data_IF_232248998437
#
_entry.id   IF_232248998437
#
_cell.length_a   1.000
_cell.length_b   1.000
_cell.length_c   1.000
_cell.angle_alpha   90.00
_cell.angle_beta   90.00
_cell.angle_gamma   90.00
#
_symmetry.space_group_name_H-M   'P 1'
#
loop_
_entity.id
_entity.type
_entity.pdbx_description
1 polymer ?
#
# COMPACT_ATOMS: atom_id res chain seq x y z
N UNK A 1 6.24 3.22 14.46
CA UNK A 1 4.49 2.27 14.60
C UNK A 1 4.62 1.16 13.15
N UNK A 2 4.01 0.37 13.12
CA UNK A 2 4.47 0.14 11.50
C UNK A 2 3.32 -0.01 10.69
N UNK A 3 3.23 0.43 9.31
CA UNK A 3 2.05 0.78 8.54
C UNK A 3 1.06 0.09 8.90
N UNK A 4 0.68 -1.29 9.46
CA UNK A 4 -0.28 -2.31 9.27
C UNK A 4 -0.80 -2.17 10.29
N UNK A 5 0.10 -1.46 11.81
CA UNK A 5 -0.81 -0.97 13.04
C UNK A 5 -1.79 0.11 13.11
N UNK A 6 -1.20 1.07 11.79
CA UNK A 6 -1.62 2.21 11.79
C UNK A 6 -3.53 1.88 10.62
N UNK A 7 -2.81 1.22 9.42
CA UNK A 7 -4.05 0.93 8.89
C UNK A 7 -5.02 0.19 9.71
N UNK A 8 -5.17 -1.02 10.43
CA UNK A 8 -6.03 -1.84 11.11
C UNK A 8 -6.68 -0.67 12.47
N UNK A 9 -5.75 0.24 13.00
CA UNK A 9 -6.83 1.17 13.10
C UNK A 9 -7.18 2.42 12.70
N UNK A 10 -7.11 2.49 11.76
CA UNK A 10 -7.66 3.55 10.89
C UNK A 10 -9.05 3.04 9.42
N UNK A 11 -8.66 1.54 9.62
CA UNK A 11 -9.93 1.10 9.13
C UNK A 11 -10.93 0.61 9.96
N UNK A 12 -10.98 0.45 11.25
CA UNK A 12 -12.00 -0.07 12.27
C UNK A 12 -12.91 1.73 12.40
N UNK A 13 -12.57 2.60 12.22
CA UNK A 13 -13.05 4.14 12.16
C UNK A 13 -13.86 4.24 10.68
N UNK A 14 -13.59 3.90 9.91
CA UNK A 14 -14.20 3.98 8.56
C UNK A 14 -15.75 3.53 8.71
N UNK A 15 -16.63 4.12 8.20
CA UNK A 15 -17.88 3.58 8.47
C UNK A 15 -18.80 4.08 7.08
N UNK A 16 -18.25 3.99 5.82
CA UNK A 16 -18.77 4.16 4.55
C UNK A 16 -18.02 3.46 3.36
N UNK A 17 -18.59 2.44 2.68
CA UNK A 17 -17.72 1.40 1.12
C UNK A 17 -16.92 2.40 1.00
N UNK A 18 -17.30 3.59 0.67
CA UNK A 18 -16.39 4.62 -0.19
C UNK A 18 -15.33 5.12 0.20
N UNK A 19 -15.37 5.63 1.80
CA UNK A 19 -13.76 6.11 2.30
C UNK A 19 -13.05 4.76 2.31
N UNK A 20 -13.85 3.46 2.07
CA UNK A 20 -12.93 2.60 2.60
C UNK A 20 -11.81 1.76 1.25
N UNK A 21 -12.89 2.49 0.19
CA UNK A 21 -12.60 2.03 -0.96
C UNK A 21 -11.32 3.22 -1.42
N UNK A 22 -11.41 4.44 -1.23
CA UNK A 22 -10.60 5.12 -1.45
C UNK A 22 -9.19 5.25 -0.11
N UNK A 23 -9.65 4.83 0.81
CA UNK A 23 -8.26 4.39 1.69
C UNK A 23 -7.48 3.25 1.21
N UNK A 24 -7.77 1.92 0.98
CA UNK A 24 -7.46 0.96 0.08
C UNK A 24 -6.31 1.09 -1.28
N UNK A 25 -7.04 2.27 -1.88
CA UNK A 25 -6.63 2.51 -3.06
C UNK A 25 -5.35 3.60 -2.83
N UNK A 26 -5.45 4.39 -1.99
CA UNK A 26 -4.45 5.30 -1.14
C UNK A 26 -2.98 4.39 -1.04
N UNK A 27 -3.65 3.24 0.52
CA UNK A 27 -2.10 2.51 0.40
C UNK A 27 -1.96 1.59 -0.61
N UNK A 28 -2.34 1.27 -1.83
CA UNK A 28 -1.64 0.59 -2.60
C UNK A 28 -0.70 1.77 -3.51
N UNK A 29 -1.08 2.59 -3.64
CA UNK A 29 -0.62 3.60 -4.02
C UNK A 29 0.74 3.85 -3.28
N UNK A 30 1.11 4.17 -2.18
CA UNK A 30 1.51 4.13 -0.97
C UNK A 30 2.60 3.25 -1.16
N UNK A 31 2.19 2.02 -1.39
CA UNK A 31 3.24 1.14 -1.16
C UNK A 31 4.03 1.04 -2.41
N UNK A 32 3.27 1.37 -3.80
CA UNK A 32 3.81 1.32 -5.11
C UNK A 32 5.14 2.30 -4.72
N UNK A 33 4.95 3.25 -3.94
CA UNK A 33 6.26 4.60 -4.03
C UNK A 33 7.08 3.76 -3.46
N UNK A 34 6.74 3.21 -2.43
CA UNK A 34 7.66 2.94 -1.09
C UNK A 34 8.37 1.86 -1.76
N UNK A 35 8.13 0.71 -2.66
CA UNK A 35 8.66 -0.11 -2.93
C UNK A 35 9.32 0.31 -4.43
N UNK A 36 9.13 1.18 -4.96
CA UNK A 36 9.61 1.35 -6.53
C UNK A 36 11.25 2.84 -5.78
N UNK A 37 11.21 2.48 -4.58
CA UNK A 37 12.30 2.91 -4.01
C UNK A 37 13.42 1.97 -3.40
N UNK A 38 12.73 1.22 -2.63
CA UNK A 38 13.33 -0.01 -1.64
C UNK A 38 13.59 -1.24 -2.53
N UNK A 39 12.54 -1.59 -3.08
CA UNK A 39 12.27 -3.08 -3.05
C UNK A 39 11.68 -3.22 -4.42
N UNK A 40 12.41 -2.38 -5.95
CA UNK A 40 12.26 -1.83 -7.15
C UNK A 40 11.44 -3.53 -8.08
N UNK A 41 12.04 -4.24 -7.78
CA UNK A 41 11.63 -5.47 -8.61
C UNK A 41 10.08 -5.81 -7.75
N UNK A 42 9.46 -5.72 -6.97
CA UNK A 42 8.47 -5.55 -6.74
C UNK A 42 7.21 -4.75 -7.03
N UNK A 43 7.09 -4.13 -7.64
CA UNK A 43 6.52 -2.95 -8.69
C UNK A 43 6.45 -3.72 -9.93
N UNK A 44 5.31 -4.41 -10.27
CA UNK A 44 4.80 -4.37 -11.68
C UNK A 44 4.12 -3.03 -12.59
N UNK A 45 5.31 -2.71 -13.48
CA UNK A 45 5.09 -1.79 -14.58
C UNK A 45 4.56 -2.32 -15.89
N UNK A 46 3.40 -2.22 -16.76
CA UNK A 46 2.96 -2.23 -17.47
C UNK A 46 3.21 -1.52 -18.94
N UNK A 47 3.45 -0.81 -19.92
CA UNK A 47 3.41 -0.26 -20.87
C UNK A 47 3.66 1.64 -19.98
N UNK A 48 4.59 1.73 -19.43
CA UNK A 48 5.11 2.36 -18.51
C UNK A 48 3.89 3.20 -17.54
N UNK A 49 2.64 2.19 -17.12
CA UNK A 49 1.98 2.58 -15.97
C UNK A 49 2.55 1.66 -15.06
N UNK A 50 2.18 1.82 -13.60
CA UNK A 50 2.32 1.05 -12.51
C UNK A 50 0.87 0.04 -13.10
N UNK A 51 0.74 -1.13 -12.67
CA UNK A 51 -0.21 -2.32 -12.76
C UNK A 51 -0.62 -2.82 -11.29
N UNK A 52 0.51 -2.23 -10.57
CA UNK A 52 0.56 -2.62 -9.26
C UNK A 52 1.59 -3.43 -8.42
N UNK A 53 1.61 -3.95 -7.39
CA UNK A 53 2.95 -4.73 -6.36
C UNK A 53 2.71 -5.95 -5.93
N UNK A 54 3.66 -6.76 -5.96
CA UNK A 54 3.59 -8.08 -5.74
C UNK A 54 2.89 -7.95 -4.11
N UNK A 55 2.61 -9.21 -3.53
CA UNK A 55 2.24 -9.30 -1.98
C UNK A 55 3.71 -9.54 -1.07
N UNK A 56 4.90 -9.77 -1.77
CA UNK A 56 6.05 -9.45 -0.69
C UNK A 56 6.23 -8.12 -0.97
N UNK A 57 6.23 -6.99 -1.89
CA UNK A 57 6.43 -5.47 -1.76
C UNK A 57 5.10 -4.78 -0.70
N UNK A 58 4.31 -5.31 -0.78
CA UNK A 58 3.03 -5.44 0.12
C UNK A 58 3.52 -5.54 1.27
N UNK A 59 3.87 -6.92 1.64
CA UNK A 59 4.39 -7.34 3.23
C UNK A 59 5.57 -6.02 3.61
N UNK A 60 6.66 -5.77 2.77
CA UNK A 60 7.66 -4.72 2.77
C UNK A 60 7.17 -3.62 3.57
N UNK A 61 6.37 -2.93 2.46
CA UNK A 61 5.70 -1.65 2.93
C UNK A 61 4.90 -1.95 4.26
N UNK A 62 3.91 -2.93 4.56
CA UNK A 62 3.30 -3.13 5.70
C UNK A 62 4.25 -2.91 7.08
N UNK A 63 5.32 -3.47 6.98
CA UNK A 63 5.93 -3.81 8.29
C UNK A 63 7.07 -2.25 7.72
N UNK A 64 6.89 -1.30 7.09
CA UNK A 64 8.33 -0.44 7.78
C UNK A 64 7.45 0.70 8.13
N UNK A 65 8.35 1.38 8.85
CA UNK A 65 7.81 2.78 9.92
C UNK A 65 6.70 3.41 9.25
N UNK A 66 6.18 4.36 9.91
CA UNK A 66 4.99 5.04 9.43
C UNK A 66 5.66 6.62 9.41
#
# INVERSE_FOLDING_TARGET
MKQIDKIKKDIAEIMEPFELAGYLDGIATAAAIYCKKEYPDEVIFKDGKLKGITVCGMSCYLESEV
#
